data_IF_233101722844
#
_entry.id   IF_233101722844
#
_cell.length_a   1.000
_cell.length_b   1.000
_cell.length_c   1.000
_cell.angle_alpha   90.00
_cell.angle_beta   90.00
_cell.angle_gamma   90.00
#
_symmetry.space_group_name_H-M   'P 1'
#
loop_
_entity.id
_entity.type
_entity.pdbx_description
1 polymer ?
#
# COMPACT_ATOMS: atom_id res chain seq x y z
N UNK A 1 -10.92 -2.99 -7.58
CA UNK A 1 -10.74 -4.36 -7.27
C UNK A 1 -9.97 -4.97 -6.29
N UNK A 2 -10.48 -5.44 -5.40
CA UNK A 2 -9.81 -5.69 -3.72
C UNK A 2 -9.80 -7.37 -3.82
N UNK A 3 -7.93 -7.59 -3.73
CA UNK A 3 -7.58 -8.47 -3.57
C UNK A 3 -6.33 -8.94 -2.57
N UNK A 4 -6.73 -10.17 -2.01
CA UNK A 4 -5.72 -10.44 -0.88
C UNK A 4 -4.73 -11.68 -1.61
N UNK A 5 -3.20 -11.10 -1.46
CA UNK A 5 -2.67 -12.21 -1.72
C UNK A 5 -2.08 -13.39 -1.05
N UNK A 6 -1.67 -14.76 -0.66
CA UNK A 6 -0.96 -15.62 -0.27
C UNK A 6 0.50 -15.60 -0.89
N UNK A 7 1.18 -15.99 -0.20
CA UNK A 7 2.28 -16.38 -0.03
C UNK A 7 3.34 -15.49 -0.33
N UNK A 8 3.00 -14.15 -0.12
CA UNK A 8 4.32 -12.67 0.54
C UNK A 8 5.24 -13.61 0.83
N UNK A 9 5.48 -13.42 2.00
CA UNK A 9 6.52 -13.94 3.24
C UNK A 9 7.00 -15.17 2.16
N UNK A 10 6.67 -16.03 1.09
CA UNK A 10 7.29 -16.85 0.76
C UNK A 10 7.58 -16.29 -0.78
N UNK A 11 8.06 -15.38 -1.08
CA UNK A 11 8.69 -14.37 -2.43
C UNK A 11 7.72 -14.14 -2.98
N UNK A 12 6.44 -13.80 -2.78
CA UNK A 12 5.27 -13.05 -3.70
C UNK A 12 4.59 -14.02 -4.86
N UNK A 13 4.43 -15.29 -4.28
CA UNK A 13 3.69 -16.31 -5.06
C UNK A 13 2.60 -16.33 -5.27
N UNK A 14 1.51 -15.40 -4.55
CA UNK A 14 0.50 -15.05 -5.32
C UNK A 14 0.05 -13.59 -6.21
N UNK A 15 1.39 -13.07 -5.57
CA UNK A 15 1.00 -11.41 -6.53
C UNK A 15 1.51 -12.00 -8.21
N UNK A 16 2.82 -12.96 -7.96
CA UNK A 16 3.62 -13.17 -9.38
C UNK A 16 2.41 -14.35 -9.75
N UNK A 17 1.84 -15.31 -9.37
CA UNK A 17 0.40 -16.12 -10.31
C UNK A 17 -0.48 -15.42 -10.25
N UNK A 18 -1.05 -14.19 -9.82
CA UNK A 18 -2.12 -13.15 -10.49
C UNK A 18 -1.39 -12.31 -11.63
N UNK A 19 -0.20 -11.81 -11.90
CA UNK A 19 0.05 -11.59 -12.88
C UNK A 19 -0.17 -12.54 -13.73
N UNK A 20 0.25 -13.93 -14.10
CA UNK A 20 0.71 -14.46 -15.16
C UNK A 20 -0.61 -15.03 -15.56
N UNK A 21 -1.80 -14.78 -14.05
CA UNK A 21 -3.33 -15.66 -14.51
C UNK A 21 -4.24 -14.56 -13.84
N UNK A 22 -4.52 -13.42 -15.02
CA UNK A 22 -5.49 -12.31 -14.07
C UNK A 22 -6.69 -11.99 -14.40
N UNK A 23 -7.75 -11.96 -13.17
CA UNK A 23 -9.13 -11.73 -13.60
C UNK A 23 -9.50 -10.49 -14.65
N UNK A 24 -8.55 -9.73 -14.91
CA UNK A 24 -8.69 -8.69 -15.74
C UNK A 24 -7.60 -8.36 -16.39
N UNK A 25 -7.45 -8.14 -17.86
CA UNK A 25 -5.94 -7.76 -18.43
C UNK A 25 -5.32 -6.81 -17.48
N UNK A 26 -4.16 -7.34 -17.39
CA UNK A 26 -3.29 -6.15 -16.72
C UNK A 26 -3.15 -4.75 -17.11
N UNK A 27 -3.14 -4.93 -18.19
CA UNK A 27 -2.76 -3.18 -19.23
C UNK A 27 -4.17 -2.84 -18.89
N UNK A 28 -5.23 -3.01 -18.36
CA UNK A 28 -6.35 -2.27 -17.63
C UNK A 28 -6.25 -2.14 -15.81
N UNK A 29 -5.47 -2.04 -15.81
CA UNK A 29 -5.26 -1.75 -14.16
C UNK A 29 -4.47 -0.91 -14.02
N UNK A 30 -4.81 0.61 -13.51
CA UNK A 30 -4.89 1.67 -13.59
C UNK A 30 -3.58 1.84 -12.79
N UNK A 31 -3.16 1.76 -11.39
CA UNK A 31 -2.60 1.53 -10.04
C UNK A 31 -2.99 0.34 -9.67
N UNK A 32 -1.80 0.14 -8.88
CA UNK A 32 -1.64 -1.11 -7.71
C UNK A 32 -1.63 -0.47 -6.53
N UNK A 33 -2.58 -0.41 -5.79
CA UNK A 33 -2.35 0.06 -4.35
C UNK A 33 -2.02 -0.98 -2.91
N UNK A 34 -0.87 -1.23 -2.89
CA UNK A 34 -0.25 -2.01 -1.98
C UNK A 34 -0.79 -1.53 -0.18
N UNK A 35 -0.90 -2.28 0.69
CA UNK A 35 -1.05 -2.11 1.85
C UNK A 35 -0.68 -3.39 2.86
N UNK A 36 0.40 -2.81 3.78
CA UNK A 36 0.80 -3.68 4.60
C UNK A 36 1.94 -3.06 6.19
N UNK A 37 1.70 -3.43 6.39
CA UNK A 37 1.82 -2.83 8.20
C UNK A 37 1.28 -2.30 8.57
N UNK A 38 -0.18 -2.00 8.79
CA UNK A 38 -0.87 -0.63 8.77
C UNK A 38 -1.18 -0.72 10.26
N UNK A 39 -0.83 -0.89 11.40
CA UNK A 39 -1.54 -1.08 12.75
C UNK A 39 -0.48 -0.39 13.59
N UNK A 40 0.50 -0.51 13.57
CA UNK A 40 1.89 -0.09 14.27
C UNK A 40 2.56 0.47 14.07
N UNK A 41 3.09 1.39 15.13
CA UNK A 41 3.87 2.16 14.99
C UNK A 41 3.98 3.88 15.48
N UNK A 42 4.72 4.75 14.41
CA UNK A 42 4.67 6.20 14.94
C UNK A 42 3.43 7.45 14.83
N UNK A 43 2.43 6.80 13.71
CA UNK A 43 1.00 7.17 13.46
C UNK A 43 1.31 8.29 12.17
N UNK A 44 2.25 8.26 11.62
CA UNK A 44 3.15 8.65 10.15
C UNK A 44 2.55 7.71 9.00
N UNK A 45 2.68 7.81 7.96
CA UNK A 45 2.87 6.74 6.87
C UNK A 45 3.74 6.69 5.84
N UNK A 46 4.31 6.12 5.49
CA UNK A 46 5.32 5.61 4.78
C UNK A 46 5.05 5.23 3.26
N UNK A 47 4.80 6.25 2.04
CA UNK A 47 4.21 5.75 1.05
C UNK A 47 5.28 6.00 -0.05
N UNK A 48 5.66 4.99 -0.94
CA UNK A 48 6.15 4.61 -1.73
C UNK A 48 5.78 4.57 -3.16
N UNK A 49 6.18 5.27 -4.47
CA UNK A 49 5.25 5.60 -5.55
C UNK A 49 6.08 5.32 -6.77
N UNK A 50 5.55 4.99 -7.89
CA UNK A 50 6.27 4.45 -8.87
C UNK A 50 4.98 4.48 -10.44
N UNK A 51 5.95 5.12 -11.34
CA UNK A 51 5.14 5.39 -12.36
C UNK A 51 4.20 6.23 -12.17
N UNK A 52 3.64 7.39 -11.25
CA UNK A 52 3.11 7.55 -11.06
C UNK A 52 3.71 9.01 -10.57
N UNK A 53 2.90 10.76 -10.89
CA UNK A 53 3.81 11.65 -10.34
C UNK A 53 3.13 11.52 -8.50
N UNK A 54 4.11 12.04 -7.76
CA UNK A 54 3.98 12.11 -6.29
C UNK A 54 2.98 12.99 -5.79
N UNK A 55 2.36 14.16 -7.04
CA UNK A 55 1.32 14.82 -6.49
C UNK A 55 -0.17 14.16 -6.72
N UNK A 56 -0.35 12.99 -6.54
CA UNK A 56 -1.42 12.19 -6.72
C UNK A 56 -1.59 11.22 -5.42
N UNK A 57 -0.57 11.07 -4.87
CA UNK A 57 -0.61 10.63 -3.16
C UNK A 57 -0.60 11.50 -2.12
N UNK A 58 0.25 12.89 -2.71
CA UNK A 58 -0.15 14.17 -1.92
C UNK A 58 -1.11 14.83 -1.45
N UNK A 59 -2.34 14.58 -2.94
CA UNK A 59 -3.09 15.37 -2.99
C UNK A 59 -4.38 14.63 -2.27
N UNK A 60 -4.33 13.26 -2.59
CA UNK A 60 -4.98 12.35 -1.67
C UNK A 60 -5.11 12.66 0.01
N UNK A 61 -3.30 12.59 0.66
CA UNK A 61 -3.18 13.11 2.15
C UNK A 61 -3.94 14.58 2.27
N UNK A 62 -3.77 15.47 1.49
CA UNK A 62 -4.30 16.56 1.74
C UNK A 62 -5.99 16.27 1.76
N UNK A 63 -6.47 15.50 0.75
CA UNK A 63 -7.75 15.35 0.88
C UNK A 63 -8.56 14.74 2.32
N UNK A 64 -7.22 13.82 2.83
CA UNK A 64 -7.81 13.55 4.07
C UNK A 64 -7.11 14.01 4.97
N UNK A 65 -6.79 14.86 4.90
CA UNK A 65 -6.57 15.49 6.59
C UNK A 65 -5.49 15.16 7.09
N UNK A 66 -4.36 14.39 6.55
CA UNK A 66 -2.92 13.39 6.24
C UNK A 66 -1.86 14.36 6.07
N UNK A 67 -1.76 15.39 5.35
CA UNK A 67 -0.68 16.11 4.42
C UNK A 67 0.68 16.36 5.61
N UNK A 68 0.24 16.69 6.80
CA UNK A 68 1.22 16.46 7.83
C UNK A 68 1.90 14.89 8.51
N UNK A 69 1.39 13.90 7.86
CA UNK A 69 1.45 12.44 8.13
C UNK A 69 2.42 11.62 6.69
N UNK A 70 2.42 12.16 5.85
CA UNK A 70 3.12 11.47 4.69
C UNK A 70 4.45 11.37 4.78
N UNK A 71 5.03 10.65 4.65
CA UNK A 71 6.67 10.39 4.16
C UNK A 71 6.73 9.42 3.16
N UNK A 72 6.85 10.62 1.66
CA UNK A 72 6.62 10.44 0.14
C UNK A 72 7.87 9.86 -0.40
N UNK A 73 7.98 8.88 -0.75
CA UNK A 73 9.66 7.63 -1.49
C UNK A 73 9.23 7.23 -2.67
N UNK A 74 10.23 7.15 -3.26
CA UNK A 74 10.12 6.53 -4.70
C UNK A 74 9.90 5.09 -4.46
N UNK A 75 10.46 4.17 -5.08
CA UNK A 75 10.36 2.19 -4.47
C UNK A 75 11.34 2.18 -3.97
N UNK A 76 10.56 1.18 -2.78
CA UNK A 76 11.36 0.35 -1.87
C UNK A 76 10.53 -0.99 -1.92
N UNK A 77 11.37 -2.06 -1.73
CA UNK A 77 11.21 -3.28 -2.10
C UNK A 77 10.62 -4.03 -0.49
N UNK A 78 10.06 -5.37 -0.81
CA UNK A 78 9.42 -5.68 0.73
C UNK A 78 7.68 -5.84 0.66
N UNK A 79 7.09 -6.40 -0.59
CA UNK A 79 5.71 -6.22 -0.66
C UNK A 79 5.08 -6.77 -1.74
N UNK A 80 3.68 -7.03 -1.93
CA UNK A 80 3.36 -7.87 -3.13
C UNK A 80 2.96 -6.45 -4.87
N UNK A 81 3.16 -5.27 -4.10
CA UNK A 81 3.53 -4.39 -5.28
C UNK A 81 4.84 -4.66 -6.13
N UNK A 82 6.03 -5.43 -5.15
CA UNK A 82 7.00 -5.77 -6.25
C UNK A 82 6.61 -6.01 -7.70
N UNK A 83 6.24 -7.14 -7.95
CA UNK A 83 5.92 -7.84 -9.26
C UNK A 83 5.10 -7.10 -10.13
N UNK A 84 4.00 -5.46 -9.50
CA UNK A 84 3.59 -5.40 -10.45
C UNK A 84 4.81 -3.77 -11.12
N UNK A 85 5.51 -3.71 -10.56
CA UNK A 85 6.21 -2.80 -10.77
C UNK A 85 7.11 -3.54 -11.87
N UNK A 86 7.56 -4.69 -11.31
CA UNK A 86 8.27 -5.22 -12.85
C UNK A 86 7.47 -5.34 -14.18
N UNK A 87 6.18 -5.44 -13.78
CA UNK A 87 5.18 -5.47 -15.40
C UNK A 87 4.80 -4.28 -15.97
N UNK A 88 5.73 -2.84 -15.15
CA UNK A 88 5.22 -1.55 -15.44
C UNK A 88 3.70 -1.14 -14.87
N UNK A 89 3.25 -1.79 -14.20
CA UNK A 89 2.14 -1.40 -13.63
C UNK A 89 2.66 -0.48 -12.85
N UNK A 90 1.75 0.91 -12.74
CA UNK A 90 2.11 2.26 -11.24
C UNK A 90 1.57 1.39 -10.06
N UNK A 91 2.48 1.48 -9.08
CA UNK A 91 2.33 0.89 -7.67
C UNK A 91 2.49 2.06 -6.68
N UNK A 92 1.28 2.10 -5.66
CA UNK A 92 1.70 2.93 -4.52
C UNK A 92 1.73 1.79 -3.47
N UNK A 93 2.47 2.25 -2.34
CA UNK A 93 2.58 1.17 -1.43
C UNK A 93 3.06 1.70 0.10
N UNK A 94 1.82 1.69 1.16
CA UNK A 94 1.40 2.20 1.91
C UNK A 94 2.03 1.55 3.13
N UNK A 95 2.88 1.70 4.09
CA UNK A 95 2.74 0.91 5.65
C UNK A 95 3.14 2.20 6.61
N UNK A 96 3.28 1.52 8.05
CA UNK A 96 2.72 2.64 9.19
C UNK A 96 4.18 2.81 9.40
N UNK A 97 4.47 4.33 9.78
CA UNK A 97 6.22 4.70 10.19
C UNK A 97 6.05 4.09 11.40
N UNK A 98 7.62 4.81 11.45
CA UNK A 98 8.51 4.27 12.88
C UNK A 98 8.56 2.70 12.73
N UNK A 99 9.04 2.05 14.32
CA UNK A 99 9.50 0.73 14.94
C UNK A 99 8.06 0.13 14.90
N UNK A 100 8.70 -1.24 14.14
CA UNK A 100 7.49 -2.08 14.34
C UNK A 100 8.02 -3.61 15.23
N UNK A 101 7.74 -3.40 16.56
CA UNK A 101 8.64 -3.87 17.47
C UNK A 101 7.75 -5.77 17.34
N UNK A 102 6.91 -6.12 16.86
CA UNK A 102 5.96 -6.93 16.77
C UNK A 102 6.55 -8.18 15.37
N UNK A 103 7.26 -7.28 14.77
CA UNK A 103 7.27 -7.55 13.07
C UNK A 103 8.02 -9.51 13.12
N UNK A 104 7.84 -9.94 12.26
CA UNK A 104 7.81 -11.34 12.69
C UNK A 104 7.92 -11.90 13.64
N UNK A 105 7.65 -11.69 15.11
CA UNK A 105 7.45 -12.08 16.12
C UNK A 105 6.22 -12.85 16.66
N UNK A 106 6.60 -13.96 17.35
CA UNK A 106 5.06 -14.64 17.80
C UNK A 106 4.15 -13.20 18.80
N UNK A 107 4.59 -12.46 19.28
CA UNK A 107 3.71 -11.81 19.79
C UNK A 107 3.16 -10.26 18.27
N UNK A 108 2.91 -10.55 17.23
CA UNK A 108 2.52 -9.83 16.30
C UNK A 108 0.64 -10.49 16.48
N UNK A 109 -0.13 -9.76 16.74
CA UNK A 109 -1.41 -10.66 17.31
C UNK A 109 -2.60 -9.55 17.30
N UNK A 110 -3.58 -9.60 17.66
CA UNK A 110 -4.79 -8.68 17.40
C UNK A 110 -4.50 -7.70 18.52
N UNK A 111 -4.01 -8.38 19.84
CA UNK A 111 -4.00 -7.36 20.89
C UNK A 111 -2.73 -6.27 20.91
N UNK A 112 -1.87 -6.35 19.72
CA UNK A 112 -1.14 -4.95 19.34
C UNK A 112 -1.44 -4.24 18.61
N UNK A 113 -2.59 -4.36 17.80
CA UNK A 113 -3.22 -3.01 16.77
C UNK A 113 -3.29 -2.14 17.59
N UNK A 114 -2.86 -0.85 16.92
CA UNK A 114 -3.47 0.12 17.36
C UNK A 114 -4.94 0.62 16.26
N UNK A 115 -5.99 0.79 16.75
CA UNK A 115 -7.03 1.49 16.00
C UNK A 115 -6.89 3.27 14.87
N UNK A 116 -6.30 3.49 15.70
CA UNK A 116 -6.05 4.82 15.48
C UNK A 116 -5.07 5.13 13.74
N UNK A 117 -3.83 4.57 13.80
CA UNK A 117 -3.55 4.24 13.17
C UNK A 117 -3.98 3.11 11.67
N UNK A 118 -4.40 2.22 12.22
CA UNK A 118 -5.87 1.55 11.17
C UNK A 118 -6.78 2.28 10.48
N UNK A 119 -7.03 3.36 11.31
CA UNK A 119 -8.38 4.63 10.99
C UNK A 119 -7.73 5.64 9.93
N UNK A 120 -6.32 5.85 10.37
CA UNK A 120 -5.45 6.86 9.59
C UNK A 120 -5.13 5.57 8.13
N UNK A 121 -4.70 4.52 8.29
CA UNK A 121 -4.30 3.98 6.68
C UNK A 121 -5.75 3.79 5.90
N UNK A 122 -6.95 3.62 6.45
CA UNK A 122 -7.98 2.95 5.82
C UNK A 122 -8.84 4.25 5.18
N UNK A 123 -8.68 5.79 6.08
CA UNK A 123 -8.97 7.01 5.30
C UNK A 123 -7.81 7.50 4.02
N UNK A 124 -6.49 7.20 4.58
CA UNK A 124 -5.82 7.73 3.55
C UNK A 124 -6.57 6.61 2.17
N UNK A 125 -6.37 5.83 2.40
CA UNK A 125 -6.44 4.61 0.97
C UNK A 125 -8.09 4.69 0.50
N UNK A 126 -8.91 5.38 1.12
CA UNK A 126 -9.93 5.77 0.73
C UNK A 126 -10.07 6.83 -0.40
N UNK A 127 -9.64 7.91 0.41
CA UNK A 127 -8.93 9.21 -0.69
C UNK A 127 -8.46 8.66 -1.73
N UNK A 128 -7.03 8.35 -1.63
CA UNK A 128 -6.65 7.79 -2.97
C UNK A 128 -6.92 7.30 -3.87
N UNK A 129 -8.22 5.60 -3.44
CA UNK A 129 -8.57 5.20 -4.40
C UNK A 129 -9.46 6.00 -4.92
N UNK A 130 -10.10 6.44 -4.23
CA UNK A 130 -11.30 8.23 -4.92
C UNK A 130 -10.77 8.39 -5.73
N UNK A 131 -9.49 9.26 -5.49
CA UNK A 131 -8.95 10.39 -6.54
C UNK A 131 -8.61 9.50 -7.98
N UNK A 132 -8.16 8.68 -7.35
CA UNK A 132 -7.37 7.66 -8.99
C UNK A 132 -8.82 7.13 -9.77
N UNK A 133 -9.79 6.65 -9.03
CA UNK A 133 -11.26 6.06 -9.73
C UNK A 133 -11.98 7.11 -10.49
N UNK A 134 -11.71 8.85 -10.09
CA UNK A 134 -12.61 9.31 -10.67
C UNK A 134 -11.54 10.87 -11.64
N UNK A 135 -10.22 10.33 -11.82
CA UNK A 135 -9.16 11.19 -12.42
C UNK A 135 -9.43 10.77 -13.76
N UNK A 136 -9.54 11.73 -15.23
CA UNK A 136 -9.83 11.09 -16.19
C UNK A 136 -8.60 10.91 -16.99
#
# INVERSE_FOLDING_TARGET
MFVSFSGEEQGLVGSRLYLERPVAPVSSTKAMINIDHASIGNGRLTVGVTGLEKKVVLDAGQAAGLADKLDVYGFFPGGDHVPFKEAGIPTITIVSGGVHPHFHQPTDSANTINPEILQTVARYVLALAWQLANTQ
#
